data_IF_872103015835
#
_entry.id   IF_872103015835
#
_cell.length_a   1.000
_cell.length_b   1.000
_cell.length_c   1.000
_cell.angle_alpha   90.00
_cell.angle_beta   90.00
_cell.angle_gamma   90.00
#
_symmetry.space_group_name_H-M   'P 1'
#
loop_
_entity.id
_entity.type
_entity.pdbx_description
1 polymer ?
#
# COMPACT_ATOMS: atom_id res chain seq x y z
N UNK A 1 -29.96 -29.36 -31.71
CA UNK A 1 -28.63 -28.91 -32.54
C UNK A 1 -27.60 -28.65 -31.90
N UNK A 2 -26.39 -29.51 -32.07
CA UNK A 2 -25.72 -29.60 -31.35
C UNK A 2 -24.56 -28.38 -31.37
N UNK A 3 -24.49 -28.01 -30.17
CA UNK A 3 -23.40 -26.70 -30.24
C UNK A 3 -21.80 -27.00 -30.80
N UNK A 4 -21.53 -27.15 -32.01
CA UNK A 4 -19.86 -27.06 -32.69
C UNK A 4 -18.95 -26.16 -31.40
N UNK A 5 -18.26 -26.68 -30.60
CA UNK A 5 -16.96 -26.00 -30.03
C UNK A 5 -16.06 -26.29 -30.81
N UNK A 6 -15.20 -24.45 -31.60
CA UNK A 6 -13.97 -24.40 -31.78
C UNK A 6 -12.91 -24.42 -31.03
N UNK A 7 -11.98 -25.09 -30.98
CA UNK A 7 -10.40 -24.99 -30.23
C UNK A 7 -9.91 -23.97 -30.02
N UNK A 8 -10.27 -23.09 -30.71
CA UNK A 8 -9.52 -21.58 -30.62
C UNK A 8 -10.17 -20.91 -29.65
N UNK A 9 -11.75 -21.03 -29.11
CA UNK A 9 -12.50 -20.12 -28.36
C UNK A 9 -12.23 -20.13 -27.10
N UNK A 10 -11.25 -20.85 -26.58
CA UNK A 10 -10.41 -20.91 -25.03
C UNK A 10 -9.36 -21.15 -24.77
N UNK A 11 -8.45 -20.81 -26.15
CA UNK A 11 -7.40 -20.85 -25.66
C UNK A 11 -6.58 -19.36 -24.94
N UNK A 12 -5.67 -19.11 -23.73
CA UNK A 12 -5.48 -17.92 -23.75
C UNK A 12 -4.74 -17.38 -24.58
N UNK A 13 -4.32 -15.78 -24.97
CA UNK A 13 -3.60 -15.89 -25.78
C UNK A 13 -2.20 -15.78 -25.13
N UNK A 14 -1.10 -16.15 -26.30
CA UNK A 14 0.38 -16.22 -25.77
C UNK A 14 0.64 -15.21 -25.02
N UNK A 15 1.27 -14.77 -23.83
CA UNK A 15 2.03 -14.31 -23.18
C UNK A 15 3.28 -15.16 -22.55
N UNK A 16 4.14 -14.81 -22.35
CA UNK A 16 5.55 -15.65 -21.89
C UNK A 16 5.34 -15.98 -20.43
N UNK A 17 4.76 -16.65 -20.13
CA UNK A 17 4.65 -17.52 -18.69
C UNK A 17 4.26 -18.78 -19.02
N UNK A 18 5.10 -19.76 -18.07
CA UNK A 18 4.88 -21.90 -18.42
C UNK A 18 3.81 -22.05 -17.24
N UNK A 19 2.27 -21.03 -17.53
CA UNK A 19 1.57 -22.20 -16.69
C UNK A 19 1.17 -23.21 -16.84
N UNK A 20 1.24 -24.25 -17.40
CA UNK A 20 0.34 -25.85 -17.68
C UNK A 20 -0.90 -25.97 -17.34
N UNK A 21 -1.42 -25.93 -18.36
CA UNK A 21 -2.94 -26.50 -18.28
C UNK A 21 -2.83 -28.03 -18.35
N UNK A 22 -3.80 -28.90 -18.15
CA UNK A 22 -4.35 -30.39 -18.51
C UNK A 22 -5.60 -30.57 -18.63
N UNK A 23 -6.23 -30.90 -20.01
CA UNK A 23 -7.21 -31.70 -20.42
C UNK A 23 -7.85 -32.23 -19.03
N UNK A 24 -9.16 -32.48 -19.04
CA UNK A 24 -9.79 -33.11 -17.91
C UNK A 24 -11.16 -33.42 -18.36
N UNK A 25 -11.26 -35.15 -18.89
CA UNK A 25 -12.60 -35.19 -19.56
C UNK A 25 -13.69 -35.74 -18.74
N UNK A 26 -15.02 -35.54 -18.85
CA UNK A 26 -15.90 -35.53 -18.19
C UNK A 26 -16.42 -36.99 -17.77
N UNK A 27 -17.47 -36.87 -16.54
CA UNK A 27 -18.10 -38.41 -16.56
C UNK A 27 -18.37 -39.58 -17.75
N UNK A 28 -18.28 -40.50 -17.82
CA UNK A 28 -18.57 -41.45 -18.84
C UNK A 28 -18.02 -41.14 -20.15
N UNK A 29 -16.67 -40.29 -20.47
CA UNK A 29 -15.92 -40.37 -21.30
C UNK A 29 -14.73 -41.21 -20.95
N UNK A 30 -14.05 -41.81 -22.21
CA UNK A 30 -12.73 -42.59 -21.42
C UNK A 30 -11.97 -41.70 -20.61
N UNK A 31 -10.74 -42.01 -20.14
CA UNK A 31 -9.84 -41.30 -19.56
C UNK A 31 -8.77 -40.63 -20.28
N UNK A 32 -8.33 -39.50 -20.64
CA UNK A 32 -7.48 -38.86 -21.35
C UNK A 32 -6.09 -39.10 -20.84
N UNK A 33 -4.74 -39.62 -21.51
CA UNK A 33 -3.93 -39.77 -21.17
C UNK A 33 -3.04 -38.65 -20.47
N UNK A 34 -2.18 -38.62 -19.22
CA UNK A 34 -1.38 -37.73 -19.00
C UNK A 34 -0.67 -36.74 -19.83
N UNK A 35 -0.80 -35.16 -20.25
CA UNK A 35 -0.69 -34.31 -20.72
C UNK A 35 -1.30 -34.45 -22.69
N UNK A 36 -2.39 -35.26 -22.89
CA UNK A 36 -3.42 -35.67 -23.98
C UNK A 36 -3.68 -34.39 -24.44
N UNK A 37 -3.76 -33.27 -25.35
CA UNK A 37 -4.29 -32.88 -25.38
C UNK A 37 -5.36 -33.02 -27.19
N UNK A 38 -6.58 -32.57 -26.77
CA UNK A 38 -7.47 -32.43 -28.25
C UNK A 38 -7.16 -31.70 -29.31
N UNK A 39 -6.77 -32.29 -30.71
CA UNK A 39 -6.16 -31.79 -31.87
C UNK A 39 -7.27 -30.59 -32.47
N UNK A 40 -7.02 -29.62 -33.33
CA UNK A 40 -7.48 -29.06 -33.68
C UNK A 40 -8.80 -29.00 -34.47
N UNK A 41 -10.20 -29.11 -34.17
CA UNK A 41 -11.43 -29.16 -34.77
C UNK A 41 -11.62 -30.92 -34.44
N UNK A 42 -11.61 -31.43 -33.47
CA UNK A 42 -11.52 -32.75 -32.59
C UNK A 42 -12.84 -32.37 -32.11
N UNK A 43 -13.96 -33.73 -31.75
CA UNK A 43 -15.22 -33.50 -31.28
C UNK A 43 -15.02 -34.42 -30.74
N UNK A 44 -16.17 -34.45 -29.49
CA UNK A 44 -16.52 -36.33 -28.65
C UNK A 44 -17.17 -37.61 -29.99
N UNK A 45 -16.97 -38.55 -29.54
CA UNK A 45 -17.89 -39.75 -29.87
C UNK A 45 -19.28 -39.95 -29.80
N UNK A 46 -19.87 -39.47 -30.89
CA UNK A 46 -21.07 -39.42 -30.59
C UNK A 46 -22.17 -40.61 -29.51
N UNK A 47 -21.53 -41.43 -29.01
CA UNK A 47 -21.81 -42.46 -27.68
C UNK A 47 -21.72 -42.04 -27.06
N UNK A 48 -21.02 -40.71 -26.34
CA UNK A 48 -20.44 -40.53 -25.27
C UNK A 48 -21.69 -39.78 -24.67
N UNK A 49 -21.76 -39.26 -23.38
CA UNK A 49 -22.78 -38.54 -22.75
C UNK A 49 -22.30 -37.12 -22.66
N UNK A 50 -23.36 -36.11 -23.00
CA UNK A 50 -22.78 -34.79 -23.55
C UNK A 50 -22.32 -34.23 -21.66
N UNK A 51 -21.25 -33.41 -21.86
CA UNK A 51 -21.04 -32.82 -20.51
C UNK A 51 -21.68 -31.90 -19.74
N UNK A 52 -21.19 -32.03 -18.75
CA UNK A 52 -22.39 -30.99 -17.64
C UNK A 52 -22.42 -29.58 -18.25
N UNK A 53 -23.44 -28.88 -17.76
CA UNK A 53 -23.64 -27.51 -18.21
C UNK A 53 -22.05 -26.42 -18.03
N UNK A 54 -21.39 -26.64 -16.52
CA UNK A 54 -20.66 -25.76 -16.03
C UNK A 54 -19.35 -26.96 -16.38
N UNK A 55 -18.67 -27.57 -16.58
CA UNK A 55 -17.93 -28.90 -16.66
C UNK A 55 -16.34 -27.65 -17.38
N UNK A 56 -15.53 -27.70 -16.61
CA UNK A 56 -14.19 -27.13 -16.84
C UNK A 56 -13.16 -28.36 -17.52
N UNK A 57 -13.00 -28.23 -18.37
CA UNK A 57 -12.24 -29.17 -19.88
C UNK A 57 -10.42 -28.78 -19.27
N UNK A 58 -10.42 -27.67 -19.13
CA UNK A 58 -8.90 -27.51 -18.16
C UNK A 58 -8.99 -26.84 -17.26
N UNK A 59 -7.65 -27.76 -16.61
CA UNK A 59 -7.38 -26.91 -15.05
C UNK A 59 -5.44 -26.92 -14.97
N UNK A 60 -5.55 -26.04 -14.34
CA UNK A 60 -3.67 -25.58 -14.00
C UNK A 60 -3.48 -26.59 -13.03
N UNK A 61 -2.28 -26.71 -13.48
CA UNK A 61 -1.15 -27.86 -12.83
C UNK A 61 -1.06 -27.31 -11.25
N UNK A 62 -1.29 -25.99 -11.26
CA UNK A 62 -0.96 -25.47 -9.70
C UNK A 62 -1.64 -25.51 -8.34
N UNK A 63 -2.85 -26.38 -8.99
CA UNK A 63 -3.89 -26.69 -7.96
C UNK A 63 -4.66 -27.87 -8.12
N UNK A 64 -4.16 -28.51 -7.64
CA UNK A 64 -4.95 -30.27 -6.68
C UNK A 64 -4.24 -31.19 -7.03
N UNK A 65 -3.25 -31.68 -5.76
CA UNK A 65 -3.36 -32.52 -5.33
C UNK A 65 -3.84 -33.78 -4.47
N UNK A 66 -5.24 -34.04 -5.59
CA UNK A 66 -6.17 -34.94 -4.53
C UNK A 66 -5.94 -36.19 -5.50
N UNK A 67 -5.23 -37.79 -4.49
CA UNK A 67 -5.29 -38.43 -4.71
C UNK A 67 -6.76 -39.03 -5.60
N UNK A 68 -6.36 -40.16 -6.46
CA UNK A 68 -7.40 -40.67 -7.14
C UNK A 68 -7.23 -42.05 -5.84
N UNK A 69 -8.56 -42.87 -6.00
CA UNK A 69 -8.69 -44.07 -4.87
C UNK A 69 -8.55 -45.24 -6.33
N UNK A 70 -7.17 -46.10 -5.48
CA UNK A 70 -7.04 -47.21 -6.10
C UNK A 70 -8.06 -48.34 -5.15
N UNK A 71 -8.30 -49.82 -5.91
CA UNK A 71 -9.03 -50.51 -5.39
C UNK A 71 -8.76 -52.40 -5.90
N UNK A 72 -7.97 -53.14 -4.73
CA UNK A 72 -7.42 -54.18 -5.01
C UNK A 72 -7.54 -54.50 -3.06
N UNK A 73 -8.83 -55.45 -2.78
CA UNK A 73 -8.44 -56.75 -1.99
C UNK A 73 -8.14 -57.80 -2.65
N UNK A 74 -7.18 -59.00 -2.30
CA UNK A 74 -7.48 -59.35 -0.97
C UNK A 74 -6.28 -60.53 -0.47
N UNK A 75 -6.38 -61.47 0.36
CA UNK A 75 -7.25 -61.93 1.70
C UNK A 75 -6.01 -61.71 2.81
N UNK A 76 -6.81 -62.24 3.92
CA UNK A 76 -6.29 -62.95 5.06
C UNK A 76 -6.35 -64.21 5.68
N UNK A 77 -5.72 -65.18 4.98
CA UNK A 77 -5.67 -66.66 6.10
C UNK A 77 -5.65 -66.54 8.01
N UNK A 78 -5.90 -67.94 8.11
CA UNK A 78 -6.43 -68.10 9.16
C UNK A 78 -5.16 -68.30 10.11
N UNK A 79 -4.81 -68.02 11.60
CA UNK A 79 -4.53 -69.25 12.40
C UNK A 79 -5.74 -69.19 13.45
N UNK A 80 -5.67 -70.40 14.13
CA UNK A 80 -6.59 -70.55 15.41
C UNK A 80 -6.12 -70.54 16.70
N UNK A 81 -6.63 -71.24 17.88
CA UNK A 81 -8.04 -72.32 18.04
C UNK A 81 -8.67 -71.66 19.32
N UNK A 82 -9.96 -72.04 19.40
CA UNK A 82 -10.97 -72.38 20.64
C UNK A 82 -10.73 -71.61 21.82
N UNK A 83 -11.68 -71.83 22.74
CA UNK A 83 -13.22 -72.70 22.80
C UNK A 83 -14.18 -71.60 23.65
N UNK A 84 -15.30 -71.83 23.92
CA UNK A 84 -16.17 -72.61 24.37
C UNK A 84 -17.89 -72.93 24.67
N UNK A 85 -19.07 -74.10 24.32
CA UNK A 85 -20.02 -73.57 24.35
C UNK A 85 -20.75 -73.05 25.61
N UNK A 86 -21.99 -72.48 25.80
CA UNK A 86 -22.94 -71.75 26.61
C UNK A 86 -23.62 -72.36 27.72
N UNK A 87 -23.97 -71.97 28.72
CA UNK A 87 -24.73 -72.23 29.48
C UNK A 87 -24.79 -71.51 31.20
N UNK A 88 -25.42 -70.66 31.78
CA UNK A 88 -25.55 -71.09 33.26
C UNK A 88 -24.62 -69.78 33.68
N UNK A 89 -25.29 -68.91 33.94
CA UNK A 89 -25.29 -67.91 35.78
C UNK A 89 -24.42 -66.84 35.83
N UNK A 90 -24.78 -66.52 37.01
CA UNK A 90 -23.47 -65.31 37.58
C UNK A 90 -23.00 -63.87 37.12
N UNK A 91 -22.48 -63.24 37.89
CA UNK A 91 -22.94 -61.60 38.13
C UNK A 91 -21.82 -60.73 37.65
N UNK A 92 -21.51 -59.98 37.56
CA UNK A 92 -20.51 -58.53 37.22
C UNK A 92 -20.38 -58.08 35.81
N UNK A 93 -21.06 -57.05 35.00
CA UNK A 93 -20.41 -55.59 35.21
C UNK A 93 -19.44 -55.77 34.50
N UNK A 94 -20.03 -54.26 33.73
CA UNK A 94 -18.66 -53.62 32.75
C UNK A 94 -17.79 -53.67 31.60
N UNK A 95 -17.26 -52.66 30.58
CA UNK A 95 -16.75 -52.62 29.57
C UNK A 95 -17.35 -53.19 29.00
N UNK A 96 -17.56 -52.43 27.10
CA UNK A 96 -17.41 -52.83 26.03
C UNK A 96 -18.63 -52.34 24.56
N UNK A 97 -18.94 -50.52 24.84
CA UNK A 97 -19.61 -50.29 24.34
C UNK A 97 -18.08 -49.27 23.43
N UNK A 98 -17.89 -49.28 21.86
CA UNK A 98 -17.43 -48.88 21.71
C UNK A 98 -18.22 -47.47 21.30
N UNK A 99 -18.71 -46.10 21.47
CA UNK A 99 -19.56 -45.26 21.41
C UNK A 99 -18.88 -44.47 19.79
N UNK A 100 -19.78 -44.67 19.02
CA UNK A 100 -20.17 -43.88 17.82
C UNK A 100 -20.01 -42.31 18.20
N UNK A 101 -19.57 -41.17 18.31
CA UNK A 101 -19.16 -40.04 18.55
C UNK A 101 -20.89 -39.22 17.99
N UNK A 102 -21.72 -38.97 18.73
CA UNK A 102 -23.06 -38.93 18.80
C UNK A 102 -23.34 -37.80 18.17
N UNK A 103 -24.46 -37.35 17.69
CA UNK A 103 -25.11 -36.47 16.60
C UNK A 103 -24.72 -34.84 17.75
N UNK A 104 -25.01 -34.80 18.63
CA UNK A 104 -24.48 -33.69 19.48
C UNK A 104 -23.20 -33.65 19.39
N UNK A 105 -21.82 -34.28 19.93
CA UNK A 105 -20.51 -34.44 19.56
C UNK A 105 -19.98 -33.90 17.93
N UNK A 106 -20.89 -34.44 17.38
CA UNK A 106 -20.28 -34.01 15.90
C UNK A 106 -20.81 -32.75 16.05
N UNK A 107 -22.32 -32.03 16.28
CA UNK A 107 -22.52 -30.62 16.09
C UNK A 107 -21.55 -29.67 16.74
N UNK A 108 -20.68 -30.30 18.22
CA UNK A 108 -20.16 -29.31 19.02
C UNK A 108 -19.03 -29.53 18.17
N UNK A 109 -18.02 -30.23 17.47
CA UNK A 109 -17.05 -30.36 16.99
C UNK A 109 -16.89 -29.52 15.40
N UNK A 110 -18.46 -29.48 15.55
CA UNK A 110 -18.67 -28.28 13.81
C UNK A 110 -18.48 -26.92 14.50
N UNK A 111 -18.97 -26.41 15.90
CA UNK A 111 -19.47 -25.38 16.31
C UNK A 111 -17.91 -24.68 16.48
N UNK A 112 -17.73 -25.89 17.17
CA UNK A 112 -15.67 -25.37 18.12
C UNK A 112 -15.00 -25.41 16.71
N UNK A 113 -15.54 -25.37 15.79
CA UNK A 113 -14.42 -25.03 14.69
C UNK A 113 -14.86 -23.92 13.36
N UNK A 114 -16.44 -23.51 13.51
CA UNK A 114 -16.70 -22.73 13.20
C UNK A 114 -16.39 -21.34 14.25
N UNK A 115 -16.32 -21.28 15.39
CA UNK A 115 -15.82 -20.50 16.30
C UNK A 115 -14.14 -20.49 16.10
N UNK A 116 -13.45 -21.43 15.66
CA UNK A 116 -12.27 -21.44 15.54
C UNK A 116 -11.71 -20.66 13.79
N UNK A 117 -12.47 -21.10 13.50
CA UNK A 117 -12.53 -20.02 11.88
C UNK A 117 -12.79 -18.67 12.25
N UNK A 118 -14.11 -18.42 12.84
CA UNK A 118 -14.38 -17.17 12.97
C UNK A 118 -13.54 -16.33 13.29
N UNK A 119 -12.84 -17.02 14.88
CA UNK A 119 -11.36 -16.29 16.12
C UNK A 119 -10.42 -16.33 14.84
N UNK A 120 -9.86 -16.67 14.14
CA UNK A 120 -9.06 -16.68 12.79
C UNK A 120 -9.04 -15.31 11.92
N UNK A 121 -10.28 -15.27 11.33
CA UNK A 121 -11.19 -13.96 10.63
C UNK A 121 -10.98 -12.94 11.69
N UNK A 122 -11.69 -12.52 12.86
CA UNK A 122 -11.45 -11.92 13.24
C UNK A 122 -9.77 -11.33 14.26
N UNK A 123 -9.18 -12.47 13.94
CA UNK A 123 -7.93 -12.11 14.36
C UNK A 123 -6.83 -12.19 12.86
N UNK A 124 -7.37 -12.55 11.85
CA UNK A 124 -6.55 -11.53 10.92
C UNK A 124 -6.93 -10.50 10.64
N UNK A 125 -8.26 -10.37 10.60
CA UNK A 125 -8.80 -8.56 10.24
C UNK A 125 -8.18 -7.99 11.52
N UNK A 126 -7.51 -8.22 12.42
CA UNK A 126 -7.25 -7.43 13.57
C UNK A 126 -6.08 -7.40 13.58
N UNK A 127 -5.01 -8.30 13.07
CA UNK A 127 -3.77 -7.88 12.42
C UNK A 127 -3.86 -7.50 11.79
N UNK A 128 -4.45 -7.30 10.50
CA UNK A 128 -4.38 -6.24 9.41
C UNK A 128 -4.92 -5.10 9.94
N UNK A 129 -5.78 -4.14 10.76
CA UNK A 129 -6.07 -3.35 11.16
C UNK A 129 -5.22 -2.93 12.43
N UNK A 130 -4.39 -3.57 12.57
CA UNK A 130 -3.11 -3.87 13.86
C UNK A 130 -2.01 -3.37 13.33
N UNK A 131 -1.88 -3.98 12.10
CA UNK A 131 -0.71 -3.40 11.08
C UNK A 131 -1.51 -1.81 10.63
N UNK A 132 -2.17 -1.65 9.98
CA UNK A 132 -2.80 -0.01 9.35
C UNK A 132 -2.87 0.35 10.74
N UNK A 133 -3.29 0.11 12.01
CA UNK A 133 -2.49 0.59 13.91
C UNK A 133 -1.12 1.56 13.72
N UNK A 134 -0.46 0.40 13.84
CA UNK A 134 0.93 0.84 14.20
C UNK A 134 1.54 1.50 12.73
N UNK A 135 0.95 1.19 11.66
CA UNK A 135 1.67 1.96 10.48
C UNK A 135 0.97 3.60 10.50
N UNK A 136 0.17 3.56 12.09
CA UNK A 136 -0.42 5.30 12.47
C UNK A 136 1.22 5.88 12.92
N UNK A 137 1.86 5.14 13.46
CA UNK A 137 3.62 5.24 13.77
C UNK A 137 4.48 4.80 13.90
N UNK A 138 5.15 4.23 12.46
CA UNK A 138 6.14 3.25 12.32
C UNK A 138 7.64 3.98 13.08
N UNK A 139 7.71 3.58 14.49
CA UNK A 139 8.65 3.95 15.28
C UNK A 139 9.90 3.64 14.63
N UNK A 140 10.99 5.02 14.07
CA UNK A 140 12.16 4.37 13.56
C UNK A 140 12.74 3.18 14.54
N UNK A 141 13.24 2.13 14.63
CA UNK A 141 14.06 1.42 15.30
C UNK A 141 15.43 1.67 15.16
N UNK A 142 15.86 2.27 14.66
CA UNK A 142 16.95 2.66 14.63
C UNK A 142 17.86 4.50 13.88
N UNK A 143 18.64 4.35 15.44
CA UNK A 143 19.39 6.07 15.14
C UNK A 143 19.98 6.31 13.91
N UNK A 144 19.42 5.94 12.83
CA UNK A 144 20.31 6.82 11.96
C UNK A 144 19.78 7.47 10.98
N UNK A 145 20.59 8.98 10.87
CA UNK A 145 19.44 10.46 10.52
C UNK A 145 19.30 10.19 9.12
N UNK A 146 20.73 10.04 8.75
CA UNK A 146 20.52 9.57 6.71
C UNK A 146 20.49 8.23 5.98
N UNK A 147 20.38 8.57 4.81
CA UNK A 147 19.92 6.77 4.11
C UNK A 147 21.81 6.62 3.30
N UNK A 148 22.26 7.62 3.83
CA UNK A 148 24.18 6.86 3.39
C UNK A 148 24.41 6.25 4.75
N UNK A 149 23.99 6.58 5.56
CA UNK A 149 24.45 5.80 7.01
C UNK A 149 23.83 4.07 7.13
N UNK A 150 22.29 4.50 6.15
CA UNK A 150 21.92 3.11 6.49
C UNK A 150 22.55 2.24 5.63
N UNK A 151 23.23 2.93 4.64
CA UNK A 151 23.90 1.50 3.45
C UNK A 151 25.22 1.23 3.80
N UNK A 152 25.58 2.05 4.48
CA UNK A 152 27.28 2.11 5.41
C UNK A 152 26.31 0.61 6.66
N UNK A 153 25.81 0.34 7.09
CA UNK A 153 25.18 -0.55 8.56
C UNK A 153 24.62 -1.66 7.74
N UNK A 154 24.24 -1.64 6.42
CA UNK A 154 23.52 -2.70 5.56
C UNK A 154 24.92 -3.48 4.97
N UNK A 155 26.42 -2.77 4.73
CA UNK A 155 27.33 -3.12 4.12
C UNK A 155 28.14 -4.62 4.90
N UNK A 156 28.14 -3.64 6.63
CA UNK A 156 28.63 -4.14 7.61
C UNK A 156 27.66 -5.48 7.69
N UNK A 157 26.52 -5.60 7.52
CA UNK A 157 25.28 -6.87 8.02
C UNK A 157 26.17 -7.77 6.98
N UNK A 158 26.18 -7.34 5.84
CA UNK A 158 26.28 -8.45 4.71
C UNK A 158 27.91 -8.62 4.50
N UNK A 159 28.82 -7.47 5.04
CA UNK A 159 30.11 -8.49 5.33
C UNK A 159 30.05 -9.71 6.92
N UNK A 160 29.24 -9.07 7.31
CA UNK A 160 29.46 -10.31 8.84
C UNK A 160 28.19 -11.47 8.29
N UNK A 161 27.47 -11.04 7.25
CA UNK A 161 26.76 -12.49 6.93
C UNK A 161 28.10 -13.44 5.94
N UNK A 162 28.57 -13.01 5.42
CA UNK A 162 29.49 -13.14 4.32
C UNK A 162 30.87 -14.04 5.19
N UNK A 163 30.86 -13.36 6.41
CA UNK A 163 31.97 -14.06 7.05
C UNK A 163 31.27 -15.97 7.74
N UNK A 164 29.68 -15.61 8.31
CA UNK A 164 29.04 -16.92 8.83
C UNK A 164 28.85 -17.88 7.31
N UNK A 165 28.64 -17.69 6.55
CA UNK A 165 29.03 -18.47 5.29
C UNK A 165 30.33 -18.99 4.91
N UNK A 166 31.21 -17.91 4.23
CA UNK A 166 32.75 -18.62 4.40
C UNK A 166 33.31 -19.69 5.85
N UNK A 167 33.03 -19.17 6.88
CA UNK A 167 33.41 -20.17 7.96
C UNK A 167 32.93 -21.26 7.88
N UNK A 168 31.57 -21.21 7.63
CA UNK A 168 31.24 -22.78 7.77
C UNK A 168 29.91 -22.31 8.44
N UNK A 169 29.75 -21.71 9.80
CA UNK A 169 28.75 -21.12 11.00
C UNK A 169 27.42 -21.00 10.60
N UNK A 170 27.30 -20.33 9.81
CA UNK A 170 25.93 -20.21 9.13
C UNK A 170 24.24 -21.50 9.50
N UNK A 171 25.48 -22.89 9.45
CA UNK A 171 24.38 -23.58 9.78
C UNK A 171 25.29 -24.87 11.03
N UNK A 172 24.24 -24.99 12.16
CA UNK A 172 24.69 -25.60 12.93
C UNK A 172 24.27 -27.40 12.93
N UNK A 173 25.34 -28.28 13.03
CA UNK A 173 24.96 -29.68 12.82
C UNK A 173 25.65 -30.91 13.76
N UNK A 174 25.17 -31.79 13.56
CA UNK A 174 25.55 -32.92 14.80
C UNK A 174 27.29 -33.65 14.29
N UNK A 175 28.50 -33.55 14.56
CA UNK A 175 29.41 -33.66 14.41
C UNK A 175 29.77 -35.15 14.31
N UNK A 176 28.40 -35.82 15.18
CA UNK A 176 28.16 -37.38 15.41
C UNK A 176 27.61 -38.17 14.65
N UNK A 177 27.03 -37.57 13.55
CA UNK A 177 26.06 -38.01 12.55
C UNK A 177 27.60 -39.63 11.23
N UNK A 178 27.28 -40.81 11.72
CA UNK A 178 28.10 -41.68 10.81
C UNK A 178 27.17 -42.09 9.79
N UNK A 179 27.77 -42.33 8.71
CA UNK A 179 26.34 -43.32 7.42
C UNK A 179 27.15 -43.99 6.62
N UNK A 180 26.76 -45.55 6.48
CA UNK A 180 27.58 -46.32 6.56
C UNK A 180 28.43 -47.08 7.15
N UNK A 181 28.31 -47.03 8.49
CA UNK A 181 29.67 -47.46 9.27
C UNK A 181 30.85 -46.38 9.36
N UNK A 182 30.87 -45.15 8.67
CA UNK A 182 31.98 -44.28 8.30
C UNK A 182 31.06 -42.62 8.63
N UNK A 183 32.32 -42.16 9.74
CA UNK A 183 32.46 -41.12 10.32
C UNK A 183 32.58 -40.36 8.79
N UNK A 184 33.35 -40.53 7.81
CA UNK A 184 34.01 -39.57 7.30
C UNK A 184 33.02 -39.33 6.07
N UNK A 185 32.41 -40.10 5.48
CA UNK A 185 30.74 -40.42 4.67
C UNK A 185 29.83 -39.41 5.32
N UNK A 186 29.25 -39.85 6.72
CA UNK A 186 28.65 -39.02 7.92
C UNK A 186 28.95 -37.14 7.45
N UNK A 187 29.82 -36.80 7.73
CA UNK A 187 30.60 -35.65 7.89
C UNK A 187 30.64 -35.14 6.14
N UNK A 188 31.03 -35.94 4.96
CA UNK A 188 30.46 -35.32 4.08
C UNK A 188 28.92 -35.33 3.57
N UNK A 189 28.35 -35.87 4.11
CA UNK A 189 26.87 -35.98 3.58
C UNK A 189 26.33 -34.69 4.36
N UNK A 190 26.63 -34.53 5.82
CA UNK A 190 26.29 -33.22 6.65
C UNK A 190 26.60 -31.87 5.83
N UNK A 191 28.18 -32.36 5.40
CA UNK A 191 28.69 -30.84 4.70
C UNK A 191 27.87 -30.47 3.49
N UNK A 192 27.18 -31.88 2.45
CA UNK A 192 26.54 -31.05 1.51
C UNK A 192 24.91 -30.84 1.45
N UNK A 193 24.43 -31.60 2.68
CA UNK A 193 23.22 -30.65 3.01
C UNK A 193 23.17 -29.62 4.13
N UNK A 194 24.33 -29.31 4.38
CA UNK A 194 24.31 -27.83 5.24
C UNK A 194 24.47 -26.46 4.02
N UNK A 195 25.03 -27.17 2.89
CA UNK A 195 25.19 -26.27 1.76
C UNK A 195 23.64 -26.18 0.85
N UNK A 196 22.83 -26.95 1.10
CA UNK A 196 21.80 -26.98 0.36
C UNK A 196 20.75 -25.98 1.08
N UNK A 197 20.55 -26.04 2.28
CA UNK A 197 20.00 -25.73 3.53
C UNK A 197 19.80 -24.02 3.70
N UNK A 198 21.50 -24.03 3.52
CA UNK A 198 21.91 -22.58 3.23
C UNK A 198 21.58 -21.85 2.34
N UNK A 199 21.51 -22.34 1.18
CA UNK A 199 21.34 -22.03 0.11
C UNK A 199 19.61 -21.78 -0.15
N UNK A 200 18.91 -22.83 0.18
CA UNK A 200 17.41 -22.51 0.67
C UNK A 200 17.19 -21.28 1.38
N UNK A 201 18.04 -21.31 2.32
CA UNK A 201 17.54 -20.28 3.71
C UNK A 201 17.94 -18.73 3.26
N UNK A 202 19.40 -18.28 2.39
CA UNK A 202 19.66 -17.87 2.02
C UNK A 202 18.84 -16.88 0.72
N UNK A 203 18.43 -18.05 -0.03
CA UNK A 203 17.41 -17.63 -1.15
C UNK A 203 16.13 -16.81 -0.28
N UNK A 204 15.26 -17.51 0.35
CA UNK A 204 13.96 -16.83 1.37
C UNK A 204 14.47 -15.57 2.01
N UNK A 205 15.81 -14.99 2.82
CA UNK A 205 16.06 -14.27 3.58
C UNK A 205 16.46 -13.10 2.50
N UNK A 206 16.92 -13.16 1.07
CA UNK A 206 17.24 -12.49 0.03
C UNK A 206 15.72 -11.97 -0.62
N UNK A 207 15.01 -13.01 -0.82
CA UNK A 207 13.37 -12.69 -1.47
C UNK A 207 12.46 -11.74 -0.07
N UNK A 208 12.93 -11.67 1.03
CA UNK A 208 12.22 -11.06 2.35
C UNK A 208 12.96 -9.60 2.13
N UNK A 209 14.23 -9.33 1.75
CA UNK A 209 14.94 -8.11 1.83
C UNK A 209 14.74 -7.11 0.97
N UNK A 210 14.62 -8.00 -0.46
CA UNK A 210 13.66 -7.54 -1.95
C UNK A 210 12.45 -7.04 -2.24
N UNK A 211 11.47 -7.82 -1.12
CA UNK A 211 10.18 -7.46 -1.25
C UNK A 211 9.66 -6.77 0.05
N UNK A 212 10.47 -6.55 1.09
CA UNK A 212 10.11 -5.53 2.22
C UNK A 212 10.03 -4.45 1.84
N UNK A 213 9.01 -3.73 2.27
CA UNK A 213 8.74 -2.40 2.14
C UNK A 213 8.22 -1.68 3.29
N UNK A 214 8.30 0.07 3.85
CA UNK A 214 8.11 0.65 5.25
C UNK A 214 7.09 -0.48 5.81
N UNK A 215 5.59 -1.00 5.06
CA UNK A 215 4.43 -1.90 6.38
C UNK A 215 4.73 -3.39 5.63
N UNK A 216 5.65 -4.04 5.80
CA UNK A 216 5.76 -5.29 5.51
C UNK A 216 7.43 -5.87 6.04
N UNK A 217 7.62 -5.54 7.15
CA UNK A 217 8.88 -5.53 8.07
C UNK A 217 8.59 -7.05 8.58
N UNK A 218 7.34 -6.44 9.90
CA UNK A 218 6.79 -7.76 10.46
C UNK A 218 6.56 -9.30 9.39
N UNK A 219 5.79 -9.07 8.41
CA UNK A 219 5.37 -10.48 7.80
C UNK A 219 6.45 -10.97 6.85
N UNK A 220 7.82 -9.83 6.41
CA UNK A 220 9.19 -10.67 6.28
C UNK A 220 9.86 -11.29 7.39
N UNK A 221 9.87 -10.58 8.63
CA UNK A 221 10.66 -11.51 9.49
C UNK A 221 9.94 -12.93 9.82
N UNK A 222 8.53 -12.98 9.80
CA UNK A 222 7.71 -14.14 10.33
C UNK A 222 7.63 -14.93 9.44
N UNK A 223 8.52 -14.66 7.76
CA UNK A 223 8.26 -15.99 6.67
C UNK A 223 9.58 -16.53 6.84
N UNK A 224 10.94 -15.86 7.65
CA UNK A 224 11.94 -15.99 7.70
C UNK A 224 12.07 -16.95 9.10
N UNK A 225 11.13 -16.74 9.80
CA UNK A 225 11.32 -17.74 10.75
C UNK A 225 10.71 -18.84 10.89
N UNK A 226 9.92 -19.01 9.78
CA UNK A 226 9.23 -20.06 9.38
C UNK A 226 9.81 -21.08 8.33
N UNK A 227 11.12 -20.22 8.00
CA UNK A 227 12.04 -20.93 7.05
C UNK A 227 12.84 -21.78 8.50
N UNK A 228 13.61 -20.82 9.15
CA UNK A 228 14.06 -21.87 10.18
C UNK A 228 13.34 -23.17 10.52
N UNK A 229 12.12 -23.11 11.18
CA UNK A 229 11.34 -23.90 11.55
C UNK A 229 11.55 -25.07 10.65
N UNK A 230 11.70 -24.67 9.24
CA UNK A 230 11.22 -26.27 8.21
C UNK A 230 12.84 -26.62 8.20
N UNK A 231 13.72 -25.51 7.92
CA UNK A 231 15.14 -26.53 7.56
C UNK A 231 15.44 -26.92 8.99
N UNK A 232 14.74 -26.68 10.04
CA UNK A 232 15.36 -27.35 11.41
C UNK A 232 14.21 -28.83 11.84
N UNK A 233 12.88 -28.65 11.16
CA UNK A 233 12.27 -29.97 10.65
C UNK A 233 12.79 -31.10 10.01
N UNK A 234 13.14 -30.06 8.37
CA UNK A 234 14.22 -31.22 7.75
C UNK A 234 15.56 -32.03 8.28
N UNK A 235 15.88 -31.29 8.90
CA UNK A 235 17.27 -31.48 9.47
C UNK A 235 17.34 -32.10 10.73
N UNK A 236 16.31 -32.41 11.66
CA UNK A 236 15.89 -33.27 12.34
C UNK A 236 16.93 -34.23 12.72
N UNK A 237 17.07 -35.23 11.85
CA UNK A 237 17.58 -36.58 11.54
C UNK A 237 19.19 -36.56 11.97
N UNK A 238 20.06 -34.58 11.38
CA UNK A 238 21.70 -34.70 11.80
C UNK A 238 21.60 -33.57 12.74
N UNK A 239 20.46 -33.35 13.18
CA UNK A 239 20.00 -31.77 14.56
C UNK A 239 20.44 -30.67 13.58
N UNK A 240 20.22 -30.44 12.46
CA UNK A 240 20.76 -29.45 11.63
C UNK A 240 19.48 -28.32 11.88
N UNK A 241 20.78 -27.15 12.16
CA UNK A 241 19.57 -25.64 12.43
C UNK A 241 20.39 -24.86 11.74
N UNK A 242 19.09 -23.91 11.37
CA UNK A 242 20.05 -22.04 11.23
C UNK A 242 20.74 -21.90 12.66
N UNK A 243 22.35 -21.32 11.91
CA UNK A 243 22.85 -20.33 13.54
C UNK A 243 21.81 -19.15 14.06
N UNK A 244 21.69 -19.46 15.48
CA UNK A 244 20.48 -17.92 15.92
C UNK A 244 21.07 -16.56 15.54
N UNK A 245 22.53 -16.92 16.10
CA UNK A 245 23.34 -15.20 15.67
C UNK A 245 23.07 -15.00 14.07
N UNK A 246 23.27 -15.90 12.75
CA UNK A 246 23.16 -15.91 11.94
C UNK A 246 21.56 -15.33 11.46
N UNK A 247 20.46 -16.01 12.04
CA UNK A 247 19.24 -15.66 11.67
C UNK A 247 18.68 -14.41 12.63
N UNK A 248 19.14 -13.90 13.20
CA UNK A 248 18.95 -12.71 14.11
C UNK A 248 19.85 -11.73 12.71
N UNK A 249 20.76 -11.70 12.64
CA UNK A 249 21.91 -10.65 11.67
C UNK A 249 21.19 -10.70 10.55
N UNK A 250 20.09 -12.05 9.77
CA UNK A 250 19.63 -11.34 8.68
C UNK A 250 18.08 -10.49 8.54
N UNK A 251 17.37 -11.27 10.53
CA UNK A 251 16.40 -10.29 10.41
C UNK A 251 16.67 -8.52 10.66
N UNK A 252 17.21 -8.63 11.15
CA UNK A 252 18.32 -7.17 11.53
C UNK A 252 18.53 -6.80 10.02
N UNK A 253 19.14 -7.38 9.21
CA UNK A 253 19.25 -7.04 7.55
C UNK A 253 17.46 -6.25 6.64
N UNK A 254 16.41 -7.30 7.27
CA UNK A 254 15.17 -6.75 7.09
C UNK A 254 14.69 -6.01 7.45
N UNK A 255 14.86 -5.59 8.92
CA UNK A 255 14.46 -4.16 9.72
C UNK A 255 15.04 -3.07 9.16
N UNK A 256 16.32 -3.23 8.61
CA UNK A 256 17.03 -1.84 8.73
C UNK A 256 16.99 -1.40 6.99
N UNK A 257 16.38 -2.45 6.24
CA UNK A 257 16.02 -2.72 4.81
C UNK A 257 14.66 -1.93 4.85
N UNK A 258 13.55 -1.66 5.67
CA UNK A 258 12.73 -0.69 5.96
C UNK A 258 13.05 0.67 5.82
N UNK A 259 13.75 0.24 7.29
CA UNK A 259 14.18 2.01 7.54
C UNK A 259 14.68 2.43 7.14
N UNK A 260 15.57 2.24 6.05
CA UNK A 260 16.42 2.56 4.71
C UNK A 260 15.47 3.11 3.95
N UNK A 261 14.21 2.41 3.03
CA UNK A 261 13.17 2.70 2.23
C UNK A 261 12.42 3.71 2.32
N UNK A 262 11.89 3.62 3.74
CA UNK A 262 11.44 5.08 4.60
C UNK A 262 12.11 6.19 4.25
N UNK A 263 13.31 6.28 4.75
CA UNK A 263 14.32 7.32 5.23
C UNK A 263 14.30 8.14 3.48
N UNK A 264 15.07 7.29 2.68
CA UNK A 264 14.93 7.46 1.22
C UNK A 264 13.58 7.77 0.52
N UNK A 265 12.90 7.38 0.96
CA UNK A 265 11.30 8.20 0.49
C UNK A 265 10.80 9.75 1.01
N UNK A 266 11.38 9.80 2.10
CA UNK A 266 11.19 11.46 3.14
C UNK A 266 12.16 12.05 2.42
N UNK A 267 13.94 11.58 2.30
CA UNK A 267 14.55 12.53 1.37
C UNK A 267 13.94 12.76 0.06
N UNK A 268 13.20 11.76 -0.47
CA UNK A 268 13.05 12.21 -1.84
C UNK A 268 11.43 13.06 -1.85
N UNK A 269 10.59 12.94 -1.12
CA UNK A 269 9.60 13.41 -0.71
C UNK A 269 10.08 15.55 -0.51
N UNK A 270 11.04 15.18 0.63
CA UNK A 270 11.40 16.61 0.88
C UNK A 270 12.48 17.33 0.17
N UNK A 271 13.27 16.93 -0.97
CA UNK A 271 13.55 17.55 -2.47
C UNK A 271 12.91 17.72 -2.89
N UNK A 272 11.30 17.14 -3.17
CA UNK A 272 10.32 17.72 -4.02
C UNK A 272 9.72 18.57 -3.63
N UNK A 273 9.72 18.68 -2.98
CA UNK A 273 8.47 19.76 -2.19
C UNK A 273 9.70 20.97 -2.16
N UNK A 274 10.88 21.28 -1.87
CA UNK A 274 11.81 21.89 -1.78
C UNK A 274 12.31 22.70 -3.58
N UNK A 275 12.44 21.74 -4.33
CA UNK A 275 12.40 22.00 -5.94
C UNK A 275 10.68 22.61 -6.31
N UNK A 276 9.72 22.66 -5.88
CA UNK A 276 8.53 23.22 -5.85
C UNK A 276 8.39 24.44 -5.46
N UNK A 277 8.83 24.29 -3.95
CA UNK A 277 9.27 25.87 -3.62
C UNK A 277 9.54 26.53 -4.59
N UNK A 278 10.92 25.82 -4.50
CA UNK A 278 12.20 27.49 -5.20
C UNK A 278 12.01 27.35 -7.05
N UNK A 279 10.78 26.82 -7.23
CA UNK A 279 10.31 27.07 -8.62
C UNK A 279 8.99 27.85 -8.35
N UNK A 280 7.96 27.94 -7.49
CA UNK A 280 7.10 28.92 -7.04
C UNK A 280 7.25 30.38 -7.03
N UNK A 281 8.41 30.02 -5.98
CA UNK A 281 9.30 31.69 -5.21
C UNK A 281 9.67 32.08 -6.97
N UNK A 282 10.50 31.69 -7.46
CA UNK A 282 11.00 32.37 -8.63
C UNK A 282 9.93 32.36 -9.48
N UNK A 283 9.08 31.78 -10.13
CA UNK A 283 7.71 32.46 -10.86
C UNK A 283 7.09 33.83 -10.07
N UNK A 284 6.86 33.80 -8.87
CA UNK A 284 5.92 34.99 -8.43
C UNK A 284 7.63 36.44 -8.22
N UNK A 285 8.51 35.62 -8.44
CA UNK A 285 10.03 37.02 -8.84
C UNK A 285 9.96 37.33 -9.89
N UNK A 286 9.45 36.67 -10.93
CA UNK A 286 9.41 36.71 -12.65
C UNK A 286 8.12 37.44 -12.73
N UNK A 287 7.27 37.20 -12.05
CA UNK A 287 5.78 38.08 -12.64
C UNK A 287 5.96 39.09 -11.79
N UNK A 288 6.34 39.82 -10.68
CA UNK A 288 6.37 40.81 -9.91
C UNK A 288 7.46 41.46 -10.59
N UNK A 289 8.77 41.10 -11.38
CA UNK A 289 9.67 41.94 -12.14
C UNK A 289 9.24 42.21 -13.24
N UNK A 290 7.89 41.58 -14.31
CA UNK A 290 7.78 41.67 -15.65
C UNK A 290 6.20 42.80 -15.31
N UNK A 291 5.89 42.74 -14.30
CA UNK A 291 4.57 43.93 -13.80
C UNK A 291 5.74 45.15 -13.37
N UNK A 292 6.34 45.33 -13.03
CA UNK A 292 7.02 46.63 -12.37
C UNK A 292 7.54 46.71 -13.83
N UNK A 293 8.05 46.29 -14.82
CA UNK A 293 8.59 46.70 -15.92
C UNK A 293 7.58 47.26 -16.85
N UNK A 294 6.26 46.75 -16.89
CA UNK A 294 5.17 46.86 -17.33
C UNK A 294 4.59 48.80 -16.86
N UNK A 295 4.74 48.28 -15.99
CA UNK A 295 3.75 50.14 -15.03
C UNK A 295 5.34 51.13 -15.36
N UNK A 296 6.07 50.64 -15.38
CA UNK A 296 7.32 51.67 -15.53
C UNK A 296 6.87 52.21 -17.23
N UNK A 297 6.88 51.30 -18.11
CA UNK A 297 6.42 51.69 -19.62
C UNK A 297 5.43 52.61 -19.60
N UNK A 298 4.58 51.57 -19.06
CA UNK A 298 2.97 52.92 -18.85
C UNK A 298 3.03 54.25 -17.88
N UNK A 299 4.37 54.16 -17.41
CA UNK A 299 4.14 55.63 -16.88
C UNK A 299 4.90 56.63 -17.43
N UNK A 300 5.98 56.07 -17.71
CA UNK A 300 7.03 56.41 -19.11
C UNK A 300 5.85 57.08 -20.50
N UNK A 301 4.94 56.63 -20.65
CA UNK A 301 3.45 56.87 -21.30
C UNK A 301 2.88 57.87 -21.61
N UNK A 302 2.15 58.12 -20.02
CA UNK A 302 1.18 58.87 -19.56
C UNK A 302 2.32 60.27 -19.26
N UNK A 303 3.35 60.20 -18.72
CA UNK A 303 3.81 61.42 -18.33
C UNK A 303 4.11 62.10 -19.64
N UNK A 304 4.53 61.25 -20.55
CA UNK A 304 5.05 62.18 -22.08
C UNK A 304 3.53 62.15 -22.58
N UNK A 305 2.67 61.98 -22.27
CA UNK A 305 1.00 62.30 -23.28
C UNK A 305 0.88 63.60 -21.91
N UNK A 306 0.75 63.48 -20.43
CA UNK A 306 0.14 65.02 -19.71
C UNK A 306 1.34 66.02 -20.05
N UNK A 307 2.90 65.81 -20.69
CA UNK A 307 3.54 66.93 -21.13
C UNK A 307 2.99 67.61 -22.44
N UNK A 308 2.08 66.42 -23.84
CA UNK A 308 1.84 67.13 -24.84
C UNK A 308 0.18 68.07 -24.32
N UNK A 309 -0.55 66.95 -23.31
CA UNK A 309 -2.03 68.06 -22.98
C UNK A 309 -1.53 69.48 -21.74
N UNK A 310 -0.42 69.55 -21.47
CA UNK A 310 -0.15 70.71 -20.47
C UNK A 310 0.35 71.54 -21.41
N UNK A 311 0.82 71.39 -22.82
CA UNK A 311 1.67 72.34 -24.09
C UNK A 311 0.48 72.77 -24.89
N UNK A 312 -0.73 71.86 -25.13
CA UNK A 312 -1.62 72.08 -26.02
C UNK A 312 -3.33 73.01 -25.29
N UNK A 313 -2.61 73.28 -23.41
CA UNK A 313 -3.16 73.72 -22.72
C UNK A 313 -4.94 72.76 -22.42
N UNK A 314 -4.92 71.70 -22.74
CA UNK A 314 -6.11 70.90 -22.61
C UNK A 314 -6.09 70.25 -21.10
N UNK A 315 -6.21 71.58 -20.30
CA UNK A 315 -6.32 71.79 -18.58
C UNK A 315 -7.13 70.07 -18.26
N UNK A 316 -8.28 69.54 -18.49
CA UNK A 316 -9.08 69.01 -17.91
C UNK A 316 -8.89 67.16 -18.69
N UNK A 317 -8.46 67.13 -19.51
CA UNK A 317 -7.85 65.58 -20.31
C UNK A 317 -6.42 65.50 -19.44
N UNK A 318 -5.71 66.79 -19.53
CA UNK A 318 -4.42 66.75 -18.18
C UNK A 318 -4.61 66.53 -16.68
N UNK A 319 -5.88 66.84 -16.31
CA UNK A 319 -5.85 66.44 -14.83
C UNK A 319 -6.16 64.83 -14.65
N UNK A 320 -7.16 64.17 -15.50
CA UNK A 320 -7.35 62.88 -15.93
C UNK A 320 -5.91 61.96 -15.90
N UNK A 321 -5.02 62.32 -16.62
CA UNK A 321 -3.96 61.70 -17.01
C UNK A 321 -3.55 61.76 -15.96
N UNK A 322 -3.57 63.10 -14.83
CA UNK A 322 -2.60 62.86 -13.58
C UNK A 322 -2.99 62.09 -12.29
N UNK A 323 -4.85 61.81 -12.17
CA UNK A 323 -5.06 60.93 -11.64
C UNK A 323 -4.59 59.40 -12.21
N UNK A 324 -5.14 58.80 -13.35
CA UNK A 324 -4.09 57.78 -13.61
C UNK A 324 -2.87 57.95 -13.75
N UNK A 325 -1.87 58.68 -13.53
CA UNK A 325 -0.53 58.38 -13.17
C UNK A 325 -0.12 58.48 -11.54
N UNK A 326 -1.09 58.58 -10.38
CA UNK A 326 -1.02 58.31 -9.24
C UNK A 326 -1.56 57.44 -9.13
N UNK A 327 -2.68 56.52 -9.42
CA UNK A 327 -2.49 54.88 -9.63
C UNK A 327 -1.56 53.98 -10.19
N UNK A 328 -0.97 54.51 -10.98
CA UNK A 328 0.68 53.97 -11.42
C UNK A 328 1.39 54.17 -10.55
N UNK A 329 1.86 55.64 -10.18
CA UNK A 329 3.19 55.17 -8.93
C UNK A 329 2.61 54.49 -7.54
N UNK A 330 1.18 54.68 -7.14
CA UNK A 330 0.82 53.97 -5.62
C UNK A 330 0.93 51.99 -6.53
N UNK A 331 0.62 51.57 -7.71
CA UNK A 331 0.72 50.57 -8.04
C UNK A 331 2.31 49.90 -7.77
N UNK A 332 3.10 50.54 -8.43
CA UNK A 332 4.44 50.92 -8.54
C UNK A 332 5.15 50.38 -6.81
N UNK A 333 4.57 51.37 -5.89
CA UNK A 333 5.02 51.44 -4.47
C UNK A 333 4.30 49.86 -3.85
N UNK A 334 3.52 49.80 -4.53
CA UNK A 334 2.74 48.32 -4.03
C UNK A 334 3.52 47.10 -4.38
N UNK A 335 4.17 47.24 -5.38
CA UNK A 335 4.83 45.98 -6.40
C UNK A 335 6.57 46.28 -5.92
N UNK A 336 6.94 47.10 -5.82
CA UNK A 336 8.22 47.45 -5.10
C UNK A 336 8.30 47.45 -3.89
N UNK A 337 7.58 47.25 -2.90
CA UNK A 337 7.07 46.96 -1.82
C UNK A 337 6.66 45.10 -1.31
N UNK A 338 6.11 44.63 -2.35
CA UNK A 338 5.93 43.26 -2.86
C UNK A 338 7.28 42.35 -2.91
N UNK A 339 8.51 43.06 -4.15
CA UNK A 339 9.48 42.88 -4.04
C UNK A 339 10.42 42.82 -3.43
N UNK A 340 10.80 43.96 -2.24
CA UNK A 340 11.54 44.27 -1.41
C UNK A 340 11.33 43.37 -0.09
N UNK A 341 9.96 42.98 0.21
CA UNK A 341 9.30 42.37 1.64
C UNK A 341 9.05 40.79 0.88
N UNK A 342 10.16 39.82 1.04
CA UNK A 342 9.71 38.72 0.58
C UNK A 342 9.00 37.94 1.91
N UNK A 343 8.58 38.42 2.79
CA UNK A 343 7.68 38.11 3.82
C UNK A 343 6.16 38.71 3.89
N UNK A 344 5.94 39.52 2.72
CA UNK A 344 4.59 40.16 2.05
C UNK A 344 3.89 39.19 1.08
N UNK A 345 2.43 39.23 1.42
CA UNK A 345 2.03 37.75 0.09
C UNK A 345 0.83 37.64 0.68
N UNK A 346 -0.06 36.87 -0.04
CA UNK A 346 -1.19 36.04 0.34
C UNK A 346 -1.59 34.96 1.20
N UNK A 347 -2.25 34.84 2.50
CA UNK A 347 -2.37 34.11 3.07
C UNK A 347 -3.76 33.69 2.47
N UNK A 348 -4.15 32.40 2.10
CA UNK A 348 -5.17 31.53 1.73
C UNK A 348 -5.88 30.60 2.64
N UNK A 349 -7.16 30.20 2.50
CA UNK A 349 -7.67 29.19 3.00
C UNK A 349 -8.96 28.81 2.01
N UNK A 350 -8.69 27.39 1.78
CA UNK A 350 -9.33 26.72 0.36
C UNK A 350 -9.67 25.33 0.96
N UNK A 351 -10.76 24.56 0.56
CA UNK A 351 -11.53 23.39 0.74
C UNK A 351 -11.54 22.68 -0.70
N UNK A 352 -11.78 21.51 -0.42
CA UNK A 352 -12.39 20.83 -1.86
C UNK A 352 -13.21 20.05 -1.88
N UNK A 353 -14.25 19.42 -0.70
CA UNK A 353 -15.70 18.98 -0.61
C UNK A 353 -15.41 17.13 -1.09
N UNK A 354 -15.22 17.56 -2.56
CA UNK A 354 -14.90 16.45 -3.53
C UNK A 354 -13.64 15.44 -3.51
N UNK A 355 -12.98 16.01 -3.03
CA UNK A 355 -11.38 15.14 -2.60
C UNK A 355 -11.72 14.88 -0.99
N UNK A 356 -11.94 15.69 -0.05
CA UNK A 356 -11.01 15.29 1.54
C UNK A 356 -12.37 16.02 2.38
N UNK A 357 -14.00 16.03 1.89
CA UNK A 357 -15.33 16.21 2.65
C UNK A 357 -15.08 17.63 3.66
N UNK A 358 -16.15 18.12 4.53
CA UNK A 358 -16.92 19.66 4.39
C UNK A 358 -16.12 19.84 5.60
N UNK A 359 -15.44 18.70 6.57
CA UNK A 359 -14.63 19.47 7.18
C UNK A 359 -12.97 19.30 7.09
N UNK A 360 -12.40 19.82 6.16
CA UNK A 360 -11.33 19.60 5.43
C UNK A 360 -10.91 20.84 4.82
N UNK A 361 -9.99 21.66 5.39
CA UNK A 361 -9.40 22.88 4.68
C UNK A 361 -7.84 22.66 4.34
N UNK A 362 -7.14 23.70 3.45
CA UNK A 362 -5.99 23.87 3.17
C UNK A 362 -5.32 25.25 3.81
N UNK A 363 -4.45 25.51 4.39
CA UNK A 363 -4.00 27.21 4.88
C UNK A 363 -2.92 26.96 3.91
N UNK A 364 -2.49 28.22 3.56
CA UNK A 364 -1.29 28.22 2.87
C UNK A 364 -0.73 29.72 3.08
N UNK A 365 0.43 30.05 2.22
CA UNK A 365 0.09 31.61 0.97
C UNK A 365 1.37 31.52 -0.38
N UNK A 366 0.77 32.56 -0.77
CA UNK A 366 1.37 32.62 -2.15
C UNK A 366 2.09 34.39 -1.74
N UNK A 367 2.90 34.34 -2.74
CA UNK A 367 3.65 35.90 -3.03
C UNK A 367 3.31 36.29 -5.28
N UNK A 368 2.63 34.67 -5.58
CA UNK A 368 2.14 35.51 -6.43
C UNK A 368 1.73 36.60 -7.07
N UNK A 369 1.63 37.37 -8.54
CA UNK A 369 1.31 38.38 -8.46
C UNK A 369 -0.29 38.76 -8.25
N UNK A 370 -1.27 37.83 -8.63
CA UNK A 370 -2.62 37.19 -8.94
C UNK A 370 -2.44 35.97 -7.99
N UNK A 371 -2.93 36.01 -6.68
CA UNK A 371 -3.23 34.43 -5.77
C UNK A 371 -3.98 34.03 -6.31
N UNK A 372 -5.07 34.01 -6.68
CA UNK A 372 -6.08 32.96 -7.52
C UNK A 372 -5.70 32.00 -8.65
N UNK A 373 -4.47 32.05 -9.12
CA UNK A 373 -3.90 31.78 -10.20
C UNK A 373 -3.23 30.62 -9.54
N UNK A 374 -2.58 30.54 -8.24
CA UNK A 374 -2.01 29.48 -7.41
C UNK A 374 -2.97 28.67 -6.74
N UNK A 375 -4.42 28.89 -6.80
CA UNK A 375 -5.43 28.37 -6.17
C UNK A 375 -6.09 27.27 -7.23
N UNK A 376 -6.13 27.82 -8.45
CA UNK A 376 -5.98 27.07 -9.64
C UNK A 376 -4.89 25.85 -9.83
N UNK A 377 -3.87 26.41 -10.13
CA UNK A 377 -2.85 25.23 -10.19
C UNK A 377 -2.65 24.11 -8.89
N UNK A 378 -3.09 24.35 -7.75
CA UNK A 378 -3.31 23.72 -6.61
C UNK A 378 -4.37 22.54 -7.08
N UNK A 379 -5.69 22.97 -7.91
CA UNK A 379 -6.39 21.91 -7.81
C UNK A 379 -6.13 21.12 -9.23
N UNK A 380 -5.62 21.53 -10.40
CA UNK A 380 -5.68 20.78 -11.52
C UNK A 380 -4.52 19.92 -11.41
N UNK A 381 -3.84 19.96 -10.62
CA UNK A 381 -2.58 19.07 -10.47
C UNK A 381 -2.63 17.61 -9.80
N UNK A 382 -3.72 17.55 -8.74
CA UNK A 382 -4.28 16.54 -7.83
C UNK A 382 -5.47 16.04 -7.55
N UNK A 383 -6.51 17.15 -8.10
CA UNK A 383 -7.54 16.67 -7.17
C UNK A 383 -8.55 16.69 -8.43
N UNK A 384 -9.72 15.64 -7.77
CA UNK A 384 -10.96 15.59 -8.97
C UNK A 384 -11.74 16.93 -9.29
N UNK A 385 -11.95 17.76 -8.53
CA UNK A 385 -12.75 18.82 -8.75
C UNK A 385 -11.62 20.33 -8.38
N UNK A 386 -12.18 21.66 -8.81
CA UNK A 386 -11.12 23.04 -7.82
C UNK A 386 -11.51 23.16 -6.44
N UNK A 387 -10.92 23.79 -6.45
CA UNK A 387 -10.56 24.26 -4.74
C UNK A 387 -11.58 25.54 -4.87
N UNK A 388 -12.45 25.39 -3.88
CA UNK A 388 -13.17 26.51 -2.91
C UNK A 388 -12.50 27.50 -2.86
N UNK A 389 -12.40 28.74 -2.21
CA UNK A 389 -12.07 29.71 -1.74
C UNK A 389 -12.49 30.25 -0.47
N UNK A 390 -12.41 30.14 0.83
CA UNK A 390 -12.93 30.74 1.93
C UNK A 390 -11.97 31.99 2.29
N UNK A 391 -10.86 31.88 2.42
CA UNK A 391 -10.16 33.81 2.83
C UNK A 391 -9.43 33.58 1.20
N UNK A 392 -9.14 34.95 1.19
CA UNK A 392 -7.98 35.66 0.52
C UNK A 392 -7.26 36.83 1.24
N UNK A 393 -6.49 36.99 1.67
CA UNK A 393 -5.95 37.92 2.71
C UNK A 393 -4.58 38.11 2.44
N UNK A 394 -4.12 39.78 1.97
CA UNK A 394 -3.21 40.41 1.97
C UNK A 394 -2.42 40.80 3.06
N UNK A 395 -1.23 39.92 3.45
CA UNK A 395 -0.19 40.39 4.42
C UNK A 395 1.11 40.85 4.39
N UNK A 396 1.86 42.03 4.97
CA UNK A 396 2.85 42.33 5.34
C UNK A 396 3.61 41.27 5.97
N UNK A 397 3.36 40.62 6.94
CA UNK A 397 3.66 39.60 6.94
C UNK A 397 3.06 37.94 7.02
N UNK A 398 2.90 37.38 5.92
CA UNK A 398 1.97 36.52 5.51
C UNK A 398 2.70 34.95 5.57
N UNK A 399 4.35 35.02 6.01
CA UNK A 399 5.20 34.14 6.67
C UNK A 399 4.91 33.84 7.83
N UNK A 400 4.61 34.95 9.00
CA UNK A 400 4.17 34.56 10.25
C UNK A 400 2.30 34.59 10.67
N UNK A 401 1.78 35.27 10.03
CA UNK A 401 0.18 34.85 9.85
C UNK A 401 -0.34 33.28 9.88
N UNK A 402 0.72 32.49 8.49
CA UNK A 402 0.77 31.29 8.00
C UNK A 402 0.82 30.41 9.57
N UNK A 403 2.33 30.45 9.61
CA UNK A 403 2.74 29.59 10.60
C UNK A 403 2.52 29.64 12.35
N UNK A 404 1.27 31.21 12.31
CA UNK A 404 1.01 30.67 13.30
C UNK A 404 -0.38 30.13 13.73
N UNK A 405 -1.35 30.09 12.09
CA UNK A 405 -2.37 29.28 11.75
C UNK A 405 -1.73 27.58 11.71
N UNK A 406 -0.87 28.03 11.16
CA UNK A 406 -0.47 26.20 10.99
C UNK A 406 0.43 25.68 12.82
N UNK A 407 0.39 26.27 13.77
CA UNK A 407 1.02 25.89 15.25
C UNK A 407 -0.55 26.04 15.73
N UNK A 408 -1.89 26.64 15.92
CA UNK A 408 -2.76 26.78 16.28
C UNK A 408 -3.95 25.51 15.71
N UNK A 409 -3.81 24.90 14.69
CA UNK A 409 -4.37 23.65 14.52
C UNK A 409 -3.03 22.87 14.05
N UNK A 410 -2.13 22.64 14.78
CA UNK A 410 -1.32 21.73 14.71
C UNK A 410 -1.49 20.79 15.25
N UNK A 411 -2.13 20.10 16.33
CA UNK A 411 -3.08 18.87 17.05
C UNK A 411 -4.18 18.52 15.73
N UNK A 412 -5.07 19.12 15.05
CA UNK A 412 -5.78 18.87 13.26
C UNK A 412 -5.21 18.75 12.57
N UNK A 413 -3.99 18.32 12.35
CA UNK A 413 -3.21 18.16 11.05
C UNK A 413 -3.78 16.92 10.56
N UNK A 414 -4.34 16.85 9.35
CA UNK A 414 -4.68 15.69 8.66
C UNK A 414 -3.45 14.58 7.93
N UNK A 415 -2.33 15.18 7.47
CA UNK A 415 -1.21 14.56 7.66
C UNK A 415 -0.36 15.05 8.88
N UNK A 416 0.07 13.75 9.73
CA UNK A 416 0.74 13.70 11.06
C UNK A 416 1.96 13.56 10.59
N UNK A 417 2.44 12.89 9.57
CA UNK A 417 3.36 12.27 9.16
C UNK A 417 4.45 13.55 8.01
N UNK A 418 3.84 14.14 7.10
CA UNK A 418 4.68 14.52 6.33
C UNK A 418 4.13 16.39 6.42
N UNK A 419 4.53 17.10 7.46
CA UNK A 419 3.48 18.25 8.17
C UNK A 419 3.78 19.54 7.14
N UNK A 420 4.25 19.48 6.02
CA UNK A 420 4.13 19.95 4.83
C UNK A 420 3.33 19.93 3.84
N UNK A 421 2.22 18.70 3.94
CA UNK A 421 0.82 18.54 3.75
C UNK A 421 0.12 19.75 4.46
N UNK A 422 0.19 20.86 4.13
CA UNK A 422 -0.72 21.93 5.33
C UNK A 422 -2.55 21.96 4.72
N UNK A 423 -2.72 20.27 5.43
CA UNK A 423 -4.39 20.25 5.36
C UNK A 423 -4.69 20.11 6.81
N UNK A 424 -6.05 20.50 7.41
CA UNK A 424 -6.39 20.52 8.49
C UNK A 424 -7.71 20.40 9.18
N UNK A 425 -8.44 19.44 9.79
CA UNK A 425 -9.78 18.88 10.21
C UNK A 425 -10.35 20.38 10.92
N UNK A 426 -11.04 21.16 10.41
CA UNK A 426 -10.90 22.45 10.93
C UNK A 426 -11.57 23.01 9.78
N UNK A 427 -13.17 23.68 10.25
CA UNK A 427 -14.09 24.26 9.42
C UNK A 427 -13.70 25.35 9.00
N UNK A 428 -14.27 25.79 8.08
CA UNK A 428 -13.82 27.41 7.82
C UNK A 428 -14.52 28.61 8.51
N UNK A 429 -15.60 28.58 9.79
CA UNK A 429 -16.05 29.30 10.65
C UNK A 429 -15.06 29.18 11.80
N UNK A 430 -14.05 28.23 11.91
CA UNK A 430 -13.31 27.99 13.27
C UNK A 430 -12.19 28.49 12.74
N UNK A 431 -11.99 28.64 11.09
CA UNK A 431 -10.58 29.34 10.95
C UNK A 431 -11.12 31.09 11.05
N UNK A 432 -12.35 31.60 10.35
CA UNK A 432 -12.87 32.59 10.62
C UNK A 432 -13.04 33.39 12.19
N UNK A 433 -13.02 32.80 13.19
CA UNK A 433 -13.52 32.78 14.86
C UNK A 433 -11.86 32.98 14.98
N UNK A 434 -10.94 32.52 14.23
CA UNK A 434 -9.49 32.27 14.88
C UNK A 434 -8.55 33.48 14.39
N UNK A 435 -9.25 34.08 12.80
CA UNK A 435 -8.52 35.53 12.72
C UNK A 435 -9.32 36.32 12.80
N UNK A 436 -10.59 36.79 13.04
CA UNK A 436 -11.20 37.88 13.23
C UNK A 436 -11.17 38.46 14.82
N UNK A 437 -10.43 37.22 15.69
CA UNK A 437 -9.25 37.52 17.15
C UNK A 437 -8.33 38.67 17.04
N UNK A 438 -7.27 38.41 15.69
CA UNK A 438 -6.20 39.04 15.13
C UNK A 438 -6.03 39.53 14.59
N UNK A 439 -7.40 40.07 13.26
CA UNK A 439 -6.99 40.75 12.57
C UNK A 439 -8.24 41.68 12.55
N UNK A 440 -9.46 41.94 13.28
CA UNK A 440 -10.22 42.10 13.27
C UNK A 440 -11.05 42.01 12.35
N UNK A 441 -12.46 42.48 12.63
CA UNK A 441 -14.10 41.45 11.67
C UNK A 441 -13.95 42.27 10.15
N UNK A 442 -12.99 42.92 9.80
CA UNK A 442 -12.93 43.38 8.15
C UNK A 442 -12.03 41.87 7.22
N UNK A 443 -12.69 41.22 7.05
CA UNK A 443 -11.80 39.88 6.27
C UNK A 443 -13.32 39.59 5.22
N UNK A 444 -13.14 39.49 4.23
CA UNK A 444 -13.71 38.90 3.09
C UNK A 444 -14.00 37.43 3.42
N UNK A 445 -15.02 36.55 3.56
CA UNK A 445 -14.83 35.46 3.89
C UNK A 445 -16.07 34.92 3.70
N UNK A 446 -16.06 33.47 2.71
CA UNK A 446 -17.13 33.06 2.13
C UNK A 446 -17.15 31.15 2.80
N UNK A 447 -18.10 31.86 3.92
CA UNK A 447 -18.41 30.65 5.08
C UNK A 447 -18.69 29.53 4.12
N UNK A 448 -19.75 29.56 2.99
CA UNK A 448 -19.95 28.16 2.22
C UNK A 448 -19.32 27.90 1.02
N UNK A 449 -18.56 26.79 1.03
CA UNK A 449 -17.86 26.16 -0.27
C UNK A 449 -19.32 26.54 -1.48
N UNK A 450 -19.02 27.09 -2.75
CA UNK A 450 -19.85 26.68 -3.94
C UNK A 450 -19.51 24.93 -4.36
N UNK A 451 -18.34 24.16 -4.68
CA UNK A 451 -18.40 23.33 -4.67
C UNK A 451 -19.31 22.24 -5.73
N UNK A 452 -19.44 23.39 -7.06
CA UNK A 452 -20.58 23.35 -7.88
C UNK A 452 -20.10 21.76 -8.94
N UNK A 453 -18.68 21.88 -9.68
CA UNK A 453 -18.94 20.66 -10.49
C UNK A 453 -19.30 19.27 -9.28
N UNK A 454 -18.83 19.44 -8.10
CA UNK A 454 -19.15 18.30 -7.20
C UNK A 454 -20.52 17.12 -6.99
N UNK A 455 -21.19 18.89 -6.66
CA UNK A 455 -22.79 19.05 -6.19
C UNK A 455 -23.27 18.56 -7.41
N UNK A 456 -23.13 18.36 -8.77
CA UNK A 456 -23.45 18.58 -10.27
C UNK A 456 -23.52 16.56 -10.42
N UNK A 457 -21.89 16.50 -9.56
CA UNK A 457 -21.55 14.92 -10.05
C UNK A 457 -22.41 13.94 -8.96
N UNK A 458 -22.35 14.61 -7.98
CA UNK A 458 -22.68 13.38 -6.50
C UNK A 458 -24.00 12.70 -7.05
N UNK A 459 -24.87 13.16 -8.25
CA UNK A 459 -26.54 12.60 -8.19
C UNK A 459 -25.82 11.37 -9.15
N UNK A 460 -24.51 11.46 -9.91
CA UNK A 460 -24.26 10.51 -11.08
C UNK A 460 -23.41 9.59 -10.91
N UNK A 461 -23.04 9.78 -9.10
CA UNK A 461 -21.98 8.19 -9.20
C UNK A 461 -22.92 6.79 -8.93
N UNK A 462 -22.26 5.76 -8.98
CA UNK A 462 -22.50 4.48 -9.18
C UNK A 462 -22.88 4.44 -7.59
N UNK A 463 -24.16 3.93 -6.78
CA UNK A 463 -24.68 3.59 -6.12
C UNK A 463 -23.89 2.20 -5.20
N UNK A 464 -23.22 2.68 -4.14
CA UNK A 464 -22.08 1.66 -3.80
C UNK A 464 -22.83 0.39 -3.44
N UNK A 465 -22.32 -0.41 -4.35
CA UNK A 465 -22.32 -2.01 -4.55
C UNK A 465 -22.38 -2.50 -2.73
N UNK A 466 -24.05 -2.79 -2.33
CA UNK A 466 -23.99 -3.96 -1.29
C UNK A 466 -22.73 -5.43 -1.64
N UNK A 467 -22.28 -5.39 -0.83
CA UNK A 467 -21.80 -6.61 -0.74
C UNK A 467 -22.29 -7.85 0.00
N UNK A 468 -23.29 -8.39 -0.99
CA UNK A 468 -24.04 -9.54 -0.64
C UNK A 468 -23.17 -10.64 0.03
N UNK A 469 -23.20 -10.86 1.56
CA UNK A 469 -22.24 -11.93 1.79
C UNK A 469 -23.28 -13.26 1.67
N UNK A 470 -22.71 -13.87 0.49
CA UNK A 470 -22.97 -15.06 0.28
C UNK A 470 -23.06 -16.23 1.36
N UNK A 471 -23.82 -16.05 1.88
CA UNK A 471 -23.91 -17.36 2.45
C UNK A 471 -24.92 -18.95 1.96
N UNK A 472 -24.34 -19.17 1.25
CA UNK A 472 -24.67 -20.24 0.67
C UNK A 472 -24.83 -21.43 1.09
N UNK A 473 -25.11 -22.26 2.08
CA UNK A 473 -24.92 -23.36 2.62
C UNK A 473 -26.03 -24.40 2.10
N UNK A 474 -25.47 -24.53 0.76
CA UNK A 474 -26.78 -25.84 0.33
C UNK A 474 -26.68 -27.00 0.88
N UNK A 475 -28.11 -27.24 1.28
CA UNK A 475 -28.33 -28.49 1.59
C UNK A 475 -28.85 -29.24 0.76
N UNK A 476 -28.15 -30.39 1.31
CA UNK A 476 -28.37 -31.95 0.64
C UNK A 476 -27.86 -32.97 1.81
#
# INVERSE_FOLDING_TARGET
MTRTVFADDFLPQRSNSVSKFRFVAPPGWPPSDPGWVPPKGWQPHPSWPPAPPDWQFWVSDESDERKLPDAADPPAESDSPAAVPASGDDTARDAGRQAEPSAAARRELQAIREQIDQAKRELVELDDAILLQQVGIYEYHHPLETAEQYKEALAEIRLAAKAFVKNGTAILASDRFAYNNSLAQGRKMTADFSKLMLRAYNSEADNCVRSVRAGTVASAKQRLDRSVESIAKLGKMMEMRVAPEYHLLRLREIEMTGDYQIKVQEEREAARAERERLREEKRAEAELQAEREQLEKELGHYTNALAKLAAEGQQEQADEVRERLSAIQDAIEQNDYRIANIRAGYVYVISNIGAFGEKVVKIGMTRRLEPRDRILELGDASVPFPFDTHLLHFSKDAVALESELHKMFADRRLNRVNLRREFFFVTPQEIRIALAAKLGNILEFNETPEASQYYQSRPTWPEPKRVETSSSVSRR
#
